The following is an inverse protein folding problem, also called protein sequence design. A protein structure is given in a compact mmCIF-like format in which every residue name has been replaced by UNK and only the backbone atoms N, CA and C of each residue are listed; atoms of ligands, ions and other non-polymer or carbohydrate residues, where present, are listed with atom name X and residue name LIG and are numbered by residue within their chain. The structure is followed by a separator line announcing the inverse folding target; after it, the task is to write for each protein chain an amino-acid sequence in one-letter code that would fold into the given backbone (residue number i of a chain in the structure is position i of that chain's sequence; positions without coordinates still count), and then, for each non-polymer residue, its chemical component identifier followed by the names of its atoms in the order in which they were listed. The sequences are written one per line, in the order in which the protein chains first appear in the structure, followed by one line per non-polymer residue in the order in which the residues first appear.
data_IF_078149977987
#
_entry.id   IF_078149977987
#
_cell.length_a   1.000
_cell.length_b   1.000
_cell.length_c   1.000
_cell.angle_alpha   90.00
_cell.angle_beta   90.00
_cell.angle_gamma   90.00
#
_symmetry.space_group_name_H-M   'P 1'
#
loop_
_entity.id
_entity.type
_entity.pdbx_description
1 polymer ?
#
# COMPACT_ATOMS: atom_id res chain seq x y z
N UNK A 1 -23.41 13.61 -6.60
CA UNK A 1 -24.40 13.54 -5.77
C UNK A 1 -25.77 12.24 -5.32
N UNK A 2 -24.78 11.66 -4.49
CA UNK A 2 -25.89 10.64 -3.44
C UNK A 2 -25.11 10.45 -2.28
N UNK A 3 -25.05 11.21 -1.54
CA UNK A 3 -24.94 11.09 0.06
C UNK A 3 -26.15 9.98 0.43
N UNK A 4 -26.02 8.65 0.93
CA UNK A 4 -26.73 7.83 1.43
C UNK A 4 -26.26 7.56 3.24
N UNK A 5 -27.32 8.60 4.05
CA UNK A 5 -27.16 7.97 5.38
C UNK A 5 -28.09 6.83 5.78
N UNK A 6 -27.05 5.36 5.58
CA UNK A 6 -27.51 4.26 5.50
C UNK A 6 -27.94 4.23 7.39
N UNK A 7 -29.03 3.94 7.83
CA UNK A 7 -28.96 3.65 9.67
C UNK A 7 -27.56 2.44 10.07
N UNK A 8 -27.13 2.80 10.64
CA UNK A 8 -26.13 1.48 11.16
C UNK A 8 -26.52 0.58 12.05
N UNK A 9 -27.00 -0.44 11.93
CA UNK A 9 -27.48 -1.21 12.61
C UNK A 9 -26.50 -2.61 12.09
N UNK A 10 -24.91 -2.67 12.14
CA UNK A 10 -24.68 -3.82 12.41
C UNK A 10 -23.12 -3.25 12.12
N UNK A 11 -22.67 -2.71 13.12
CA UNK A 11 -21.33 -2.14 13.05
C UNK A 11 -20.07 -3.19 13.45
N UNK A 12 -19.90 -3.68 11.94
CA UNK A 12 -18.57 -4.57 12.17
C UNK A 12 -17.50 -3.19 12.47
N UNK A 13 -16.30 -3.11 13.28
CA UNK A 13 -15.65 -1.76 13.33
C UNK A 13 -14.59 -1.59 11.99
N UNK A 14 -14.52 -0.91 11.70
CA UNK A 14 -14.32 -0.71 10.56
C UNK A 14 -12.59 -0.41 10.09
N UNK A 15 -12.14 -1.24 10.45
CA UNK A 15 -10.84 -1.47 10.20
C UNK A 15 -9.89 -1.20 8.97
N UNK A 16 -9.42 -0.43 9.01
CA UNK A 16 -8.51 -0.28 7.83
C UNK A 16 -6.79 -0.76 7.87
N UNK A 17 -6.72 -0.75 7.06
CA UNK A 17 -4.83 -1.12 6.23
C UNK A 17 -4.07 -0.28 5.96
N UNK A 18 -3.08 0.54 6.75
CA UNK A 18 -2.88 1.39 6.56
C UNK A 18 -1.56 1.64 5.47
N UNK A 19 -1.42 2.29 4.61
CA UNK A 19 -0.25 2.51 4.03
C UNK A 19 -0.05 3.73 3.42
N UNK A 20 1.05 4.03 2.92
CA UNK A 20 2.29 5.34 2.40
C UNK A 20 2.23 4.97 0.71
N UNK A 21 2.42 6.03 -0.23
CA UNK A 21 2.31 6.88 -0.84
C UNK A 21 3.57 8.06 -0.70
N UNK A 22 4.75 7.96 -1.11
CA UNK A 22 5.48 9.10 -1.07
C UNK A 22 6.05 9.92 -2.47
N UNK A 23 5.24 10.92 -2.41
CA UNK A 23 6.00 12.14 -3.71
C UNK A 23 7.30 12.27 -3.24
N UNK A 24 8.43 11.74 -3.80
CA UNK A 24 10.11 12.46 -3.12
C UNK A 24 9.62 13.51 -4.45
N UNK A 25 9.90 14.89 -3.97
CA UNK A 25 10.61 16.08 -5.09
C UNK A 25 11.95 16.49 -5.10
N UNK A 26 12.69 16.62 -5.86
CA UNK A 26 13.53 17.71 -5.97
C UNK A 26 13.43 18.79 -6.73
N UNK A 27 14.41 20.13 -6.49
CA UNK A 27 14.24 21.30 -8.10
C UNK A 27 15.84 21.18 -8.79
N UNK A 28 15.57 21.12 -9.90
CA UNK A 28 16.78 21.27 -10.95
C UNK A 28 16.37 21.70 -12.26
N UNK A 29 17.47 22.93 -12.38
CA UNK A 29 17.51 24.15 -13.18
C UNK A 29 15.82 24.20 -13.05
N UNK A 30 15.63 24.79 -11.85
CA UNK A 30 14.32 25.53 -11.84
C UNK A 30 12.91 25.31 -12.04
N UNK A 31 13.16 23.55 -12.36
CA UNK A 31 11.99 22.77 -12.53
C UNK A 31 12.11 21.57 -11.56
N UNK A 32 10.66 21.45 -10.90
CA UNK A 32 10.75 20.73 -10.09
C UNK A 32 10.55 19.36 -10.77
N UNK A 33 11.52 18.11 -10.26
CA UNK A 33 11.41 16.49 -11.02
C UNK A 33 10.61 15.71 -9.80
N UNK A 34 10.19 14.94 -9.85
CA UNK A 34 9.42 13.73 -9.12
C UNK A 34 10.34 12.18 -9.11
N UNK A 35 10.53 11.96 -8.04
CA UNK A 35 11.51 10.43 -8.62
C UNK A 35 10.22 9.27 -8.56
N UNK A 36 10.50 8.50 -9.49
CA UNK A 36 9.16 7.21 -10.21
C UNK A 36 10.38 5.88 -9.93
N UNK A 37 9.86 5.18 -9.45
CA UNK A 37 10.21 3.95 -10.22
C UNK A 37 9.31 2.64 -10.93
N UNK A 38 10.48 2.54 -11.62
CA UNK A 38 10.30 1.84 -13.45
C UNK A 38 9.76 0.76 -12.95
N UNK A 39 8.44 -0.01 -13.53
CA UNK A 39 8.21 -1.42 -13.83
C UNK A 39 8.69 -2.06 -15.12
N UNK A 40 9.27 -3.62 -14.55
CA UNK A 40 9.32 -4.21 -16.18
C UNK A 40 8.68 -4.10 -17.09
N UNK A 41 7.27 -3.84 -17.19
CA UNK A 41 6.23 -3.65 -18.11
C UNK A 41 6.59 -2.09 -19.07
N UNK A 42 7.19 -1.44 -18.55
CA UNK A 42 7.71 0.12 -18.92
C UNK A 42 6.49 0.65 -18.32
N UNK A 43 5.68 0.63 -17.10
CA UNK A 43 4.89 1.82 -16.54
C UNK A 43 5.80 2.29 -15.61
N UNK A 44 5.74 3.15 -15.07
CA UNK A 44 6.08 3.68 -13.43
C UNK A 44 5.11 4.20 -12.94
N UNK A 45 5.51 3.97 -10.96
CA UNK A 45 4.83 3.84 -10.36
C UNK A 45 5.32 4.98 -9.07
N UNK A 46 4.83 5.24 -8.40
CA UNK A 46 5.28 6.38 -7.57
C UNK A 46 5.22 5.52 -5.99
N UNK A 47 6.33 5.65 -5.32
CA UNK A 47 7.08 4.77 -4.46
C UNK A 47 5.96 4.74 -2.97
N UNK A 48 5.84 3.18 -3.09
CA UNK A 48 4.38 3.11 -2.05
C UNK A 48 5.01 1.89 -0.67
N UNK A 49 4.57 1.63 -0.04
CA UNK A 49 4.98 0.53 0.60
C UNK A 49 3.39 0.49 1.94
N UNK A 50 3.20 -0.78 2.53
CA UNK A 50 2.76 -0.99 3.66
C UNK A 50 3.53 -0.27 4.81
N UNK A 51 2.17 0.30 5.91
CA UNK A 51 2.64 0.46 6.86
C UNK A 51 3.04 -0.53 8.05
N UNK A 52 3.82 -0.91 9.01
CA UNK A 52 4.29 -2.18 9.82
C UNK A 52 3.33 -2.21 10.54
N UNK A 53 2.89 -3.14 11.88
CA UNK A 53 2.94 -3.17 12.70
C UNK A 53 2.92 -2.21 13.66
N UNK A 54 2.78 -1.70 14.32
CA UNK A 54 2.76 -0.82 15.45
C UNK A 54 3.87 0.31 15.20
N UNK A 55 3.67 0.89 13.00
CA UNK A 55 4.89 2.09 12.96
C UNK A 55 3.76 2.98 12.55
N UNK A 56 4.33 4.24 12.39
CA UNK A 56 3.53 5.69 12.35
C UNK A 56 3.68 5.43 10.94
N UNK A 57 2.63 6.01 10.30
CA UNK A 57 2.82 6.39 8.75
C UNK A 57 3.62 7.48 8.35
N UNK A 58 3.69 8.29 9.00
CA UNK A 58 5.13 9.09 8.94
C UNK A 58 6.35 8.11 8.77
N UNK A 59 6.56 7.19 9.57
CA UNK A 59 8.06 6.80 9.90
C UNK A 59 8.32 5.65 9.05
N UNK A 60 6.90 5.39 8.29
CA UNK A 60 6.80 4.21 7.08
C UNK A 60 7.33 5.09 5.98
N UNK A 61 6.80 5.87 5.61
CA UNK A 61 7.45 7.32 4.54
C UNK A 61 9.14 7.80 4.60
N UNK A 62 9.85 7.56 5.71
CA UNK A 62 11.12 7.88 6.10
C UNK A 62 11.67 6.44 5.79
N UNK A 63 11.21 5.35 6.44
CA UNK A 63 11.79 4.16 6.42
C UNK A 63 11.83 3.69 4.63
N UNK A 64 10.49 3.80 3.63
CA UNK A 64 10.64 3.90 2.74
C UNK A 64 11.55 4.76 1.74
N UNK A 65 11.56 5.91 1.82
CA UNK A 65 12.58 6.87 1.57
C UNK A 65 14.13 6.06 1.70
N UNK A 66 14.43 6.21 3.25
CA UNK A 66 15.62 5.58 3.07
C UNK A 66 16.01 4.23 2.64
N UNK A 67 15.17 2.98 2.57
CA UNK A 67 15.29 2.29 1.38
C UNK A 67 15.56 2.05 0.29
N UNK A 68 14.96 2.95 -0.37
CA UNK A 68 15.19 3.44 -1.67
C UNK A 68 16.05 4.48 -2.40
N UNK A 69 16.78 4.87 -1.28
CA UNK A 69 17.64 6.03 -1.79
C UNK A 69 18.59 6.59 -0.47
N UNK A 70 19.03 5.70 0.53
CA UNK A 70 19.64 5.95 1.54
C UNK A 70 19.46 7.37 2.18
N UNK A 71 18.97 8.09 1.69
CA UNK A 71 18.39 9.10 2.54
C UNK A 71 17.79 8.77 3.93
N UNK A 72 18.28 9.49 5.05
CA UNK A 72 17.88 9.71 6.28
C UNK A 72 16.78 11.24 6.66
N UNK A 73 17.31 12.31 6.25
CA UNK A 73 16.85 13.57 6.71
C UNK A 73 17.04 14.41 5.01
N UNK A 74 15.48 14.28 5.05
CA UNK A 74 14.94 14.95 3.82
C UNK A 74 14.86 16.14 4.48
N UNK A 75 14.64 17.54 2.90
CA UNK A 75 14.66 18.37 3.67
C UNK A 75 13.25 19.11 4.17
N UNK A 76 11.82 18.61 3.52
CA UNK A 76 11.16 18.41 4.13
C UNK A 76 10.28 17.45 3.93
N UNK A 77 9.15 17.08 4.86
CA UNK A 77 7.92 15.96 5.08
C UNK A 77 6.74 16.31 5.27
N UNK A 78 5.69 16.38 4.53
CA UNK A 78 4.66 16.71 4.79
C UNK A 78 3.52 15.32 4.48
N UNK A 79 2.53 14.98 5.24
CA UNK A 79 1.12 14.79 5.09
C UNK A 79 0.57 15.59 3.80
N UNK A 80 0.12 15.31 3.03
CA UNK A 80 -0.71 15.97 2.15
C UNK A 80 -1.82 15.53 2.01
N UNK A 81 -2.40 14.42 1.81
CA UNK A 81 -3.49 13.83 2.10
C UNK A 81 -3.83 12.55 2.95
N UNK A 82 -5.25 12.06 3.22
CA UNK A 82 -5.67 10.94 3.18
C UNK A 82 -6.28 10.43 1.79
N UNK A 83 -6.18 8.80 1.13
CA UNK A 83 -7.60 8.31 0.69
C UNK A 83 -7.60 7.63 0.94
N UNK A 84 -8.99 6.97 1.61
CA UNK A 84 -9.45 5.63 2.12
C UNK A 84 -10.47 5.13 0.85
N UNK A 85 -9.96 3.89 0.47
CA UNK A 85 -9.77 3.01 -0.21
C UNK A 85 -11.33 1.64 0.18
N UNK A 86 -12.05 1.51 0.13
CA UNK A 86 -13.31 0.57 0.38
C UNK A 86 -12.90 -0.49 -0.41
N UNK A 87 -12.96 -1.82 0.26
CA UNK A 87 -12.62 -3.06 -0.20
C UNK A 87 -14.07 -3.76 -0.86
N UNK A 88 -14.45 -4.60 -2.09
CA UNK A 88 -15.59 -5.28 -2.46
C UNK A 88 -16.09 -5.72 -1.29
N UNK A 89 -17.52 -6.00 -1.37
CA UNK A 89 -18.54 -6.52 -0.23
C UNK A 89 -17.45 -7.82 0.32
N UNK A 90 -17.13 -9.03 -0.53
CA UNK A 90 -16.66 -10.09 -0.13
C UNK A 90 -15.19 -10.24 -0.17
N UNK A 91 -14.56 -8.94 -0.17
CA UNK A 91 -13.09 -8.92 -0.17
C UNK A 91 -12.56 -8.27 1.30
N UNK A 92 -11.60 -9.20 2.02
CA UNK A 92 -11.25 -8.51 3.00
C UNK A 92 -9.13 -8.03 3.03
N UNK A 93 -8.81 -7.56 3.76
CA UNK A 93 -7.50 -7.84 3.75
C UNK A 93 -7.18 -7.74 4.90
N UNK A 94 -5.58 -8.88 5.39
CA UNK A 94 -5.41 -9.07 6.58
C UNK A 94 -4.50 -7.94 7.31
N UNK A 95 -4.56 -8.26 8.58
CA UNK A 95 -3.87 -6.33 9.51
C UNK A 95 -2.62 -7.07 10.03
N UNK A 96 -2.68 -8.36 10.13
CA UNK A 96 -1.92 -9.05 10.84
C UNK A 96 -1.38 -10.51 10.38
N UNK A 97 0.03 -11.14 10.47
CA UNK A 97 -0.22 -12.65 10.09
C UNK A 97 -1.65 -13.57 11.43
N UNK A 98 -2.05 -14.22 10.65
CA UNK A 98 -2.82 -15.13 11.61
C UNK A 98 -2.83 -17.10 10.62
N UNK A 99 -2.52 -17.80 11.49
CA UNK A 99 -2.80 -19.03 11.21
C UNK A 99 -4.74 -19.47 10.92
N UNK A 100 -4.56 -19.99 10.01
CA UNK A 100 -6.08 -20.72 9.91
C UNK A 100 -6.62 -21.70 10.89
N UNK A 101 -8.00 -21.47 10.97
CA UNK A 101 -8.31 -23.00 12.11
C UNK A 101 -9.35 -23.26 10.77
N UNK A 102 -9.60 -24.45 11.68
CA UNK A 102 -10.60 -25.39 11.18
C UNK A 102 -12.14 -25.51 11.53
N UNK A 103 -12.17 -24.29 12.72
CA UNK A 103 -13.64 -23.81 13.00
C UNK A 103 -13.47 -22.81 13.71
N UNK A 104 -14.71 -22.06 13.36
CA UNK A 104 -15.08 -20.67 13.98
C UNK A 104 -14.91 -21.01 15.75
N UNK A 105 -13.58 -21.10 16.23
CA UNK A 105 -13.62 -21.39 17.87
C UNK A 105 -12.12 -20.80 18.24
N UNK A 106 -11.74 -20.52 18.92
CA UNK A 106 -10.30 -20.47 19.60
C UNK A 106 -9.47 -21.85 20.29
N UNK A 107 -10.85 -22.78 20.76
CA UNK A 107 -9.92 -24.43 20.64
C UNK A 107 -9.92 -24.69 19.49
N UNK A 108 -10.28 -24.64 18.03
CA UNK A 108 -10.04 -24.90 17.12
C UNK A 108 -8.75 -25.40 16.43
N UNK A 109 -8.43 -26.67 16.04
CA UNK A 109 -7.24 -26.78 15.61
C UNK A 109 -6.85 -25.85 14.33
N UNK A 110 -5.40 -25.64 14.78
CA UNK A 110 -4.80 -24.49 13.85
C UNK A 110 -4.38 -24.97 12.39
N UNK A 111 -4.21 -24.29 11.47
CA UNK A 111 -3.58 -25.41 10.36
C UNK A 111 -2.40 -24.37 10.31
N UNK A 112 -1.01 -25.47 9.94
CA UNK A 112 0.17 -25.46 9.39
C UNK A 112 0.55 -24.26 8.19
N UNK A 113 -0.28 -22.80 8.32
CA UNK A 113 -0.44 -22.21 7.57
C UNK A 113 -0.71 -21.08 7.90
N UNK A 114 0.30 -20.12 7.32
CA UNK A 114 -0.07 -18.42 7.78
C UNK A 114 -0.24 -17.63 6.53
N UNK A 115 -1.18 -16.92 7.09
CA UNK A 115 -1.63 -15.80 5.59
C UNK A 115 -0.95 -14.69 6.94
N UNK A 116 0.14 -13.92 5.97
CA UNK A 116 0.66 -12.81 6.32
C UNK A 116 -0.16 -11.34 5.89
N UNK A 117 0.10 -10.38 7.08
CA UNK A 117 -0.69 -9.15 6.54
C UNK A 117 -0.34 -8.69 5.00
N UNK A 118 -1.01 -7.67 4.98
CA UNK A 118 -1.49 -7.25 3.65
C UNK A 118 -2.37 -8.16 2.55
N UNK A 119 -2.24 -9.06 2.93
CA UNK A 119 -2.91 -10.32 1.83
C UNK A 119 -4.53 -10.27 1.98
N UNK A 120 -4.86 -9.99 0.45
CA UNK A 120 -6.36 -9.63 0.34
C UNK A 120 -6.60 -11.03 0.37
N UNK A 121 -8.13 -11.54 0.80
CA UNK A 121 -8.79 -13.09 0.77
C UNK A 121 -10.14 -12.66 0.40
N UNK A 122 -10.76 -14.03 0.27
CA UNK A 122 -12.26 -13.51 -0.17
C UNK A 122 -12.92 -13.84 1.14
N UNK A 123 -13.71 -12.89 1.92
CA UNK A 123 -15.14 -13.40 2.62
C UNK A 123 -15.77 -14.42 2.25
N UNK A 124 -15.96 -15.57 2.78
CA UNK A 124 -16.93 -16.55 2.37
C UNK A 124 -18.18 -16.52 3.57
N UNK A 125 -18.35 -16.52 5.19
CA UNK A 125 -18.72 -15.93 5.76
C UNK A 125 -18.29 -15.80 7.30
N UNK A 126 -19.14 -15.00 8.11
CA UNK A 126 -18.99 -14.82 8.97
C UNK A 126 -19.85 -15.54 10.45
N UNK A 127 -19.31 -15.89 11.69
CA UNK A 127 -20.05 -16.41 12.60
C UNK A 127 -19.14 -15.90 13.80
N UNK A 128 -20.31 -15.59 15.24
CA UNK A 128 -19.82 -14.35 15.99
C UNK A 128 -18.18 -13.71 15.63
N UNK A 129 -17.13 -14.64 16.54
CA UNK A 129 -16.13 -13.33 16.41
C UNK A 129 -14.90 -14.09 15.35
N UNK A 130 -15.23 -14.79 14.35
CA UNK A 130 -15.02 -15.37 13.53
C UNK A 130 -15.11 -15.21 12.08
N UNK A 131 -14.18 -15.33 11.00
CA UNK A 131 -14.73 -15.31 9.66
C UNK A 131 -13.80 -16.52 8.96
N UNK A 132 -14.92 -17.04 8.21
CA UNK A 132 -14.46 -18.23 6.77
C UNK A 132 -14.08 -17.06 5.94
N UNK A 133 -12.51 -18.00 5.20
CA UNK A 133 -12.14 -16.93 4.46
C UNK A 133 -11.72 -17.83 3.08
N UNK A 134 -11.25 -18.08 1.39
CA UNK A 134 -11.01 -18.57 1.11
C UNK A 134 -9.61 -17.55 0.02
N UNK A 135 -8.49 -18.05 0.39
CA UNK A 135 -6.85 -17.87 0.26
C UNK A 135 -6.68 -18.45 -1.04
N UNK A 136 -5.97 -17.81 -2.74
CA UNK A 136 -5.72 -18.22 -3.36
C UNK A 136 -4.48 -17.67 -3.95
N UNK A 137 -3.39 -18.76 -3.97
CA UNK A 137 -1.98 -18.38 -4.52
C UNK A 137 -1.89 -18.60 -5.93
N UNK A 138 -1.97 -17.70 -6.73
CA UNK A 138 -1.56 -17.58 -8.21
C UNK A 138 -0.18 -17.89 -8.21
N UNK A 139 -0.01 -18.73 -9.37
CA UNK A 139 1.01 -18.96 -10.19
C UNK A 139 1.39 -18.69 -11.99
N UNK A 140 2.75 -18.01 -11.89
CA UNK A 140 2.32 -17.68 -13.47
C UNK A 140 3.11 -19.43 -14.36
N UNK A 141 2.18 -19.77 -15.24
CA UNK A 141 2.89 -21.20 -15.77
C UNK A 141 2.34 -20.41 -17.08
N UNK A 142 3.17 -20.94 -17.82
CA UNK A 142 3.38 -20.40 -19.44
C UNK A 142 2.85 -19.17 -20.10
N UNK A 143 2.97 -18.15 -19.23
CA UNK A 143 2.61 -16.58 -19.34
C UNK A 143 1.13 -16.50 -18.86
N UNK A 144 0.52 -18.14 -18.31
CA UNK A 144 -0.90 -17.51 -18.17
C UNK A 144 -0.64 -17.51 -16.08
N UNK A 145 -1.30 -16.79 -15.81
CA UNK A 145 -2.18 -16.65 -14.28
C UNK A 145 -3.15 -17.78 -14.13
N UNK A 146 -2.49 -18.47 -12.98
CA UNK A 146 -3.11 -19.83 -12.71
C UNK A 146 -2.97 -19.76 -11.34
N UNK A 147 -4.76 -20.24 -10.58
CA UNK A 147 -4.70 -20.52 -9.09
C UNK A 147 -3.63 -21.54 -8.71
N UNK A 148 -2.42 -21.44 -8.23
CA UNK A 148 -1.53 -22.59 -7.85
C UNK A 148 -2.15 -23.36 -6.58
N UNK A 149 -2.66 -22.50 -5.42
CA UNK A 149 -3.34 -23.26 -4.51
C UNK A 149 -4.50 -22.80 -4.03
N UNK A 150 -5.04 -23.34 -3.26
CA UNK A 150 -6.79 -22.42 -2.82
C UNK A 150 -6.93 -23.23 -1.47
N UNK A 151 -6.72 -22.28 -0.31
CA UNK A 151 -7.13 -22.51 0.89
C UNK A 151 -8.10 -21.85 1.27
N UNK A 152 -8.59 -22.77 2.57
CA UNK A 152 -10.21 -22.05 3.14
C UNK A 152 -9.90 -22.44 4.62
N UNK A 153 -10.20 -21.68 5.64
CA UNK A 153 -10.35 -21.67 6.71
C UNK A 153 -11.10 -20.48 7.88
N UNK A 154 -10.86 -20.42 9.04
CA UNK A 154 -11.47 -19.67 10.12
C UNK A 154 -10.27 -18.49 10.56
N UNK A 155 -10.37 -17.66 10.69
CA UNK A 155 -9.77 -16.75 10.98
C UNK A 155 -10.67 -15.44 12.17
N UNK A 156 -10.09 -14.94 13.02
CA UNK A 156 -10.73 -13.83 13.97
C UNK A 156 -10.89 -12.39 13.16
N UNK A 157 -12.21 -11.97 12.93
CA UNK A 157 -12.67 -11.31 12.04
C UNK A 157 -11.92 -9.68 12.52
N UNK A 158 -10.99 -9.69 13.85
CA UNK A 158 -10.15 -8.52 14.14
C UNK A 158 -9.18 -8.95 13.70
N UNK A 159 -8.42 -9.57 12.83
CA UNK A 159 -7.40 -10.19 12.26
C UNK A 159 -8.08 -9.60 10.32
N UNK A 160 -9.09 -8.64 9.99
CA UNK A 160 -9.38 -8.65 8.84
C UNK A 160 -9.57 -6.86 8.71
N UNK A 161 -9.24 -6.03 7.92
CA UNK A 161 -10.07 -5.02 7.13
C UNK A 161 -10.76 -5.22 5.79
N UNK A 162 -11.94 -3.77 5.63
CA UNK A 162 -12.55 -4.27 4.93
C UNK A 162 -11.95 -2.75 4.04
N UNK A 163 -11.27 -1.86 4.17
CA UNK A 163 -10.88 -0.59 4.19
C UNK A 163 -8.78 -0.51 3.88
N UNK A 164 -8.54 0.02 2.89
CA UNK A 164 -6.99 0.76 2.83
C UNK A 164 -7.25 2.13 2.84
N UNK A 165 -6.30 2.16 3.56
CA UNK A 165 -5.71 3.89 3.91
C UNK A 165 -4.55 4.50 3.39
N UNK A 166 -4.75 5.16 2.37
CA UNK A 166 -3.59 5.80 1.50
C UNK A 166 -3.08 7.00 2.54
N UNK A 167 -1.62 6.88 3.09
CA UNK A 167 -1.26 8.16 3.29
C UNK A 167 -0.50 8.83 2.25
N UNK A 168 -0.95 9.43 1.85
CA UNK A 168 0.16 10.63 0.62
C UNK A 168 1.02 11.34 1.71
N UNK A 169 2.19 11.66 1.41
CA UNK A 169 3.05 12.26 1.35
C UNK A 169 4.21 12.98 0.60
N UNK A 170 4.13 14.25 0.94
CA UNK A 170 5.53 14.82 -0.33
C UNK A 170 6.63 15.19 0.79
N UNK A 171 7.86 14.80 -0.12
CA UNK A 171 9.21 14.77 0.68
C UNK A 171 10.01 15.76 -0.19
N UNK A 172 10.61 16.89 0.41
CA UNK A 172 11.11 18.02 -0.35
C UNK A 172 12.67 16.76 0.00
N UNK A 173 13.45 16.85 -0.81
CA UNK A 173 15.18 16.52 -1.30
C UNK A 173 16.09 17.23 -1.75
N UNK A 174 17.29 17.52 -1.26
CA UNK A 174 18.17 18.45 -2.45
C UNK A 174 18.86 17.76 -3.61
N UNK A 175 19.05 18.61 -4.32
CA UNK A 175 19.18 17.87 -5.40
C UNK A 175 20.65 17.48 -5.39
N UNK A 176 21.20 16.24 -5.66
CA UNK A 176 22.30 15.60 -5.52
C UNK A 176 21.82 14.60 -3.86
N UNK A 177 21.18 14.94 -3.26
CA UNK A 177 20.88 14.08 -1.86
C UNK A 177 21.28 12.60 -1.65
N UNK A 178 21.01 12.16 -3.28
CA UNK A 178 20.56 10.43 -3.25
C UNK A 178 21.88 9.68 -3.38
N UNK A 179 22.60 10.41 -4.59
CA UNK A 179 24.52 10.34 -4.75
C UNK A 179 25.53 11.00 -3.54
N UNK A 180 24.86 11.69 -2.51
CA UNK A 180 25.44 12.32 -1.30
C UNK A 180 25.08 10.98 -0.02
N UNK A 181 24.10 10.31 -0.35
CA UNK A 181 23.53 9.28 0.88
C UNK A 181 24.22 7.98 0.47
N UNK A 182 24.14 7.25 -1.15
CA UNK A 182 24.65 5.82 -0.97
C UNK A 182 26.04 5.91 -1.86
N UNK A 183 26.41 7.23 -2.05
CA UNK A 183 28.17 7.36 -2.49
C UNK A 183 28.24 6.62 -4.19
N UNK A 184 26.67 6.09 -4.67
CA UNK A 184 26.08 6.36 -6.01
C UNK A 184 25.84 6.61 -7.06
N UNK A 185 25.42 6.79 -8.07
CA UNK A 185 24.43 7.24 -8.89
C UNK A 185 22.63 6.61 -8.01
N UNK A 186 22.24 7.27 -8.53
CA UNK A 186 20.78 6.90 -8.25
C UNK A 186 20.12 5.30 -8.75
N UNK A 187 19.72 4.65 -8.56
CA UNK A 187 19.33 3.39 -8.27
C UNK A 187 18.52 2.90 -10.16
N UNK A 188 19.00 1.81 -11.06
CA UNK A 188 18.67 1.87 -12.05
C UNK A 188 17.18 1.84 -12.24
N UNK A 189 16.16 1.19 -11.35
CA UNK A 189 14.80 1.32 -11.35
C UNK A 189 14.17 2.56 -11.04
N UNK A 190 14.94 3.31 -10.47
CA UNK A 190 14.57 4.80 -9.93
C UNK A 190 14.93 5.72 -11.16
N UNK A 191 14.16 7.33 -11.20
CA UNK A 191 14.09 7.94 -12.16
C UNK A 191 13.55 9.07 -11.65
N UNK A 192 14.26 9.82 -11.85
CA UNK A 192 14.00 11.84 -11.95
C UNK A 192 13.02 11.77 -13.41
N UNK A 193 11.48 12.40 -12.79
CA UNK A 193 10.92 12.54 -13.92
C UNK A 193 10.64 13.69 -14.10
N UNK A 194 10.49 14.77 -14.89
CA UNK A 194 9.85 16.52 -14.79
C UNK A 194 8.18 16.40 -13.95
N UNK A 195 8.19 16.68 -13.22
CA UNK A 195 6.93 16.65 -12.69
C UNK A 195 5.51 17.66 -13.94
N UNK A 196 6.03 18.15 -14.62
CA UNK A 196 4.82 18.77 -15.63
C UNK A 196 4.59 17.61 -16.74
N UNK A 197 5.53 17.15 -17.14
CA UNK A 197 5.82 15.68 -17.75
C UNK A 197 5.94 14.25 -17.13
N UNK A 198 5.38 13.65 -16.25
CA UNK A 198 6.07 12.44 -15.79
C UNK A 198 5.96 10.98 -17.00
N UNK A 199 6.50 10.36 -16.42
CA UNK A 199 6.14 9.14 -17.70
C UNK A 199 5.12 8.40 -17.10
N UNK A 200 4.39 7.21 -18.10
CA UNK A 200 3.12 6.98 -18.13
C UNK A 200 3.06 6.20 -16.47
N UNK A 201 2.04 6.57 -15.77
CA UNK A 201 2.23 6.44 -14.70
C UNK A 201 0.67 4.61 -14.46
N UNK A 202 1.00 4.01 -13.69
CA UNK A 202 -0.18 3.03 -13.63
C UNK A 202 -1.58 3.76 -13.10
N UNK A 203 -2.63 3.30 -13.57
CA UNK A 203 -3.78 3.87 -13.55
C UNK A 203 -4.10 5.05 -11.95
N UNK A 204 -3.81 3.62 -10.55
CA UNK A 204 -4.28 4.59 -9.76
C UNK A 204 -3.14 5.78 -9.20
N UNK A 205 -1.56 5.37 -9.58
CA UNK A 205 -0.71 6.32 -9.58
C UNK A 205 -0.82 7.61 -10.20
N UNK A 206 -1.64 7.60 -11.27
CA UNK A 206 -1.65 8.74 -11.63
C UNK A 206 -2.88 9.51 -11.67
N UNK A 207 -3.76 8.56 -10.84
CA UNK A 207 -4.65 9.46 -10.14
C UNK A 207 -4.50 10.11 -8.93
N UNK A 208 -3.39 9.64 -8.23
CA UNK A 208 -2.84 10.41 -6.63
C UNK A 208 -2.39 11.90 -7.54
N UNK A 209 -1.33 11.42 -8.59
CA UNK A 209 -0.59 12.46 -9.03
C UNK A 209 -1.11 13.84 -9.38
N UNK A 210 -2.23 13.24 -10.51
CA UNK A 210 -3.35 14.25 -10.30
C UNK A 210 -4.10 15.22 -9.35
N UNK A 211 -4.15 14.51 -8.51
CA UNK A 211 -4.83 15.17 -7.16
C UNK A 211 -4.03 16.01 -6.49
N UNK A 212 -2.49 15.31 -6.18
CA UNK A 212 -1.69 15.34 -5.54
C UNK A 212 -0.59 16.74 -6.00
N UNK A 213 -0.96 16.86 -7.67
CA UNK A 213 -0.25 18.04 -8.37
C UNK A 213 -0.13 19.70 -7.63
N UNK A 214 -1.47 19.93 -7.54
CA UNK A 214 -1.43 21.57 -6.80
C UNK A 214 -0.98 21.61 -5.61
N UNK A 215 -0.92 20.71 -4.91
CA UNK A 215 0.07 20.42 -3.58
C UNK A 215 1.07 20.46 -3.64
N UNK A 216 2.10 19.74 -4.25
CA UNK A 216 3.42 19.90 -4.53
C UNK A 216 4.03 21.05 -5.36
N UNK A 217 3.48 21.84 -6.24
CA UNK A 217 3.72 23.25 -6.53
C UNK A 217 4.09 23.94 -5.74
N UNK A 218 3.55 24.27 -4.16
CA UNK A 218 3.94 24.93 -3.35
C UNK A 218 5.15 24.76 -2.60
#
# INVERSE_FOLDING_TARGET
MASEIEADHNREPQRSLPRVVVFVTQRQHNRLALLVQQQPDGEAELPHADVELYEAPADASLRLLRNLTGITRPVDIQRIALVRERLPKDTRVMLRPVYLRTGPSFDATLMRFTLDRGLRVRLIEAQDDFARISFEEMALRENELVIATRRFGWVTIDALASRIEHHLFHIKVSNGQIEQATGARTPENLTWAPLDSPPRLTAIHQQWLERARPLLMR
#
